data_IF_406683424797
#
_entry.id   IF_406683424797
#
_cell.length_a   1.000
_cell.length_b   1.000
_cell.length_c   1.000
_cell.angle_alpha   90.00
_cell.angle_beta   90.00
_cell.angle_gamma   90.00
#
_symmetry.space_group_name_H-M   'P 1'
#
loop_
_entity.id
_entity.type
_entity.pdbx_description
1 polymer ?
#
# COMPACT_ATOMS: atom_id res chain seq x y z
N UNK A 1 32.58 2.45 -75.37
CA UNK A 1 32.70 2.72 -74.12
C UNK A 1 32.04 1.75 -73.21
N UNK A 2 32.85 1.33 -72.38
CA UNK A 2 32.62 0.29 -71.37
C UNK A 2 32.13 1.45 -69.74
N UNK A 3 30.69 0.99 -69.48
CA UNK A 3 30.28 1.36 -67.86
C UNK A 3 31.01 0.62 -67.03
N UNK A 4 31.53 1.21 -65.80
CA UNK A 4 31.90 0.11 -64.93
C UNK A 4 31.11 0.61 -64.34
N UNK A 5 29.88 -0.53 -63.09
CA UNK A 5 28.89 -0.27 -62.32
C UNK A 5 30.01 -0.79 -61.21
N UNK A 6 30.22 0.39 -60.16
CA UNK A 6 30.71 0.32 -58.24
C UNK A 6 29.97 -0.04 -57.55
N UNK A 7 29.74 -1.56 -57.30
CA UNK A 7 28.88 -1.80 -56.09
C UNK A 7 29.21 -1.05 -54.84
N UNK A 8 28.80 -0.61 -53.96
CA UNK A 8 29.21 0.31 -52.83
C UNK A 8 28.96 -0.96 -51.79
N UNK A 9 29.54 -1.83 -51.51
CA UNK A 9 29.39 -2.95 -50.34
C UNK A 9 29.23 -2.51 -48.50
N UNK A 10 27.82 -2.13 -48.36
CA UNK A 10 27.90 -1.37 -47.00
C UNK A 10 28.02 -2.50 -46.07
N UNK A 11 28.86 -2.54 -45.41
CA UNK A 11 29.71 -3.26 -44.35
C UNK A 11 28.49 -2.47 -43.05
N UNK A 12 27.43 -2.84 -42.44
CA UNK A 12 26.70 -2.51 -41.48
C UNK A 12 27.22 -3.70 -40.00
N UNK A 13 28.16 -2.82 -39.74
CA UNK A 13 28.58 -2.46 -38.24
C UNK A 13 28.02 -3.37 -37.26
N UNK A 14 27.62 -4.38 -36.81
CA UNK A 14 26.41 -4.69 -35.51
C UNK A 14 27.09 -4.26 -34.37
N UNK A 15 26.89 -2.93 -33.66
CA UNK A 15 27.51 -3.06 -32.73
C UNK A 15 26.51 -3.74 -31.26
N UNK A 16 27.07 -4.91 -30.81
CA UNK A 16 26.48 -5.18 -29.74
C UNK A 16 26.91 -4.93 -28.72
N UNK A 17 25.36 -4.18 -28.20
CA UNK A 17 25.44 -3.87 -26.87
C UNK A 17 25.28 -4.86 -25.49
N UNK A 18 26.40 -5.45 -25.12
CA UNK A 18 26.91 -5.99 -24.42
C UNK A 18 26.52 -5.38 -22.85
N UNK A 19 24.95 -5.29 -22.78
CA UNK A 19 24.22 -4.70 -21.61
C UNK A 19 24.61 -6.30 -20.25
N UNK A 20 25.10 -5.45 -19.39
CA UNK A 20 26.08 -5.96 -18.12
C UNK A 20 24.66 -6.65 -17.49
N UNK A 21 24.40 -8.08 -17.66
CA UNK A 21 23.07 -8.77 -16.74
C UNK A 21 23.63 -8.64 -15.44
N UNK A 22 23.14 -7.57 -14.74
CA UNK A 22 23.08 -7.57 -13.52
C UNK A 22 22.68 -9.25 -13.04
N UNK A 23 23.30 -9.16 -11.90
CA UNK A 23 23.49 -10.41 -11.11
C UNK A 23 22.58 -10.17 -9.95
N UNK A 24 21.01 -10.62 -10.33
CA UNK A 24 20.08 -10.78 -9.35
C UNK A 24 20.50 -11.55 -8.44
N UNK A 25 20.42 -11.25 -7.08
CA UNK A 25 20.83 -12.02 -6.09
C UNK A 25 20.02 -13.74 -6.35
N UNK A 26 20.68 -14.48 -6.22
CA UNK A 26 19.97 -16.11 -6.78
C UNK A 26 19.25 -16.11 -5.00
N UNK A 27 17.92 -16.36 -5.57
CA UNK A 27 16.59 -16.54 -4.35
C UNK A 27 17.36 -17.44 -3.34
N UNK A 28 17.14 -16.82 -2.14
CA UNK A 28 17.25 -17.99 -0.44
C UNK A 28 16.17 -18.31 -0.45
N UNK A 29 15.73 -19.72 -0.28
CA UNK A 29 14.74 -20.67 -0.80
C UNK A 29 14.27 -20.53 1.24
N UNK A 30 15.06 -19.62 1.94
CA UNK A 30 14.78 -19.44 3.50
C UNK A 30 14.22 -17.99 3.58
N UNK A 31 14.02 -17.10 2.87
CA UNK A 31 13.50 -15.82 2.64
C UNK A 31 12.71 -15.61 2.83
N UNK A 32 12.13 -14.77 3.37
CA UNK A 32 10.49 -14.57 3.83
C UNK A 32 10.47 -12.80 3.17
N UNK A 33 9.46 -12.87 2.51
CA UNK A 33 9.18 -12.03 1.30
C UNK A 33 8.07 -10.85 1.80
N UNK A 34 8.30 -10.27 1.94
CA UNK A 34 7.32 -9.17 2.52
C UNK A 34 6.95 -8.20 0.47
N UNK A 35 5.99 -8.21 0.25
CA UNK A 35 5.54 -7.21 -0.19
C UNK A 35 4.37 -6.42 -0.50
N UNK A 36 4.84 -5.13 -0.26
CA UNK A 36 3.97 -4.04 0.22
C UNK A 36 3.62 -2.63 -1.01
N UNK A 37 2.86 -1.99 -0.89
CA UNK A 37 2.34 -0.82 -1.82
C UNK A 37 0.91 -0.08 -1.23
N UNK A 38 0.97 0.58 -1.63
CA UNK A 38 -0.47 1.66 -1.62
C UNK A 38 -0.69 2.59 -2.56
N UNK A 39 -1.53 3.95 -2.30
CA UNK A 39 -1.85 4.53 -3.37
C UNK A 39 -2.60 4.14 -4.38
N UNK A 40 -3.71 3.04 -4.39
CA UNK A 40 -4.18 2.14 -5.31
C UNK A 40 -5.23 2.36 -5.31
N UNK A 41 -5.68 3.18 -6.68
CA UNK A 41 -7.32 3.58 -7.34
C UNK A 41 -7.79 2.42 -7.67
N UNK A 42 -8.89 1.89 -6.96
CA UNK A 42 -9.82 0.54 -7.61
C UNK A 42 -10.55 0.85 -8.81
N UNK A 43 -10.68 2.04 -9.30
CA UNK A 43 -11.22 2.34 -10.05
C UNK A 43 -10.13 2.47 -12.06
N UNK A 44 -9.16 2.19 -11.32
CA UNK A 44 -8.10 2.46 -12.83
C UNK A 44 -7.61 0.90 -12.97
N UNK A 45 -7.04 0.60 -13.63
CA UNK A 45 -6.22 -0.90 -14.35
C UNK A 45 -5.33 -1.08 -13.32
N UNK A 46 -4.91 -1.95 -12.69
CA UNK A 46 -4.32 -2.19 -12.11
C UNK A 46 -3.42 -3.61 -12.11
N UNK A 47 -2.09 -3.06 -12.99
CA UNK A 47 -1.47 -4.10 -14.08
C UNK A 47 -0.34 -4.61 -13.23
N UNK A 48 -0.14 -4.43 -11.52
CA UNK A 48 0.65 -4.71 -10.68
C UNK A 48 0.99 -5.58 -10.26
N UNK A 49 -0.80 -6.48 -9.97
CA UNK A 49 -0.77 -7.57 -9.34
C UNK A 49 -0.06 -8.99 -9.39
N UNK A 50 0.01 -9.29 -11.16
CA UNK A 50 0.61 -10.48 -11.41
C UNK A 50 2.50 -9.95 -10.91
N UNK A 51 2.70 -8.97 -11.02
CA UNK A 51 4.54 -8.78 -10.62
C UNK A 51 4.45 -9.22 -9.48
N UNK A 52 3.59 -8.65 -8.25
CA UNK A 52 3.74 -8.84 -7.21
C UNK A 52 3.59 -10.29 -6.71
N UNK A 53 2.61 -11.40 -7.25
CA UNK A 53 2.32 -12.44 -7.21
C UNK A 53 4.19 -13.51 -7.85
N UNK A 54 4.53 -12.61 -8.90
CA UNK A 54 5.79 -13.62 -9.14
C UNK A 54 7.14 -13.45 -8.37
N UNK A 55 6.90 -12.39 -7.65
CA UNK A 55 7.95 -12.34 -6.19
C UNK A 55 7.48 -13.52 -4.89
N UNK A 56 6.55 -14.60 -5.23
CA UNK A 56 6.01 -15.34 -4.46
C UNK A 56 5.56 -14.90 -2.52
N UNK A 57 5.25 -13.61 -2.58
CA UNK A 57 5.34 -13.13 -0.92
C UNK A 57 4.65 -13.98 -0.21
N UNK A 58 5.13 -14.12 1.40
CA UNK A 58 4.76 -14.28 2.17
C UNK A 58 3.52 -13.49 2.94
N UNK A 59 3.89 -12.65 2.37
CA UNK A 59 2.64 -11.32 3.03
C UNK A 59 2.77 -10.24 1.63
N UNK A 60 1.60 -9.22 1.93
CA UNK A 60 1.02 -7.87 1.21
C UNK A 60 0.81 -6.89 2.17
N UNK A 61 1.65 -6.45 2.52
CA UNK A 61 1.33 -5.28 3.44
C UNK A 61 0.86 -3.99 2.54
N UNK A 62 -0.72 -3.57 2.42
CA UNK A 62 -1.08 -2.26 2.04
C UNK A 62 -0.51 -1.19 3.41
N UNK A 63 0.14 0.08 2.98
CA UNK A 63 0.43 1.22 3.17
C UNK A 63 -0.32 2.47 3.15
N UNK A 64 -1.84 2.03 2.99
CA UNK A 64 -3.13 3.14 2.70
C UNK A 64 -3.14 3.77 1.15
N UNK A 65 -4.44 4.45 1.17
CA UNK A 65 -4.99 4.43 -0.26
C UNK A 65 -5.40 3.32 -0.75
N UNK A 66 -5.75 2.33 -0.14
CA UNK A 66 -6.36 1.34 -0.82
C UNK A 66 -7.54 1.26 -1.31
N UNK A 67 -8.32 2.16 -1.30
CA UNK A 67 -9.52 2.78 -2.05
C UNK A 67 -9.33 4.24 -1.91
N UNK A 68 -9.58 4.86 -3.04
CA UNK A 68 -10.03 6.41 -2.96
C UNK A 68 -11.33 6.93 -2.32
N UNK A 69 -11.97 7.09 -1.38
CA UNK A 69 -13.55 6.45 -1.31
C UNK A 69 -13.98 8.43 -0.37
N UNK A 70 -13.20 8.95 0.31
CA UNK A 70 -13.65 10.64 0.50
C UNK A 70 -15.27 10.72 0.77
N UNK A 71 -15.22 10.02 1.92
CA UNK A 71 -16.77 9.95 2.12
C UNK A 71 -16.97 9.52 3.69
N UNK A 72 -18.22 10.07 4.23
CA UNK A 72 -19.15 10.08 5.24
C UNK A 72 -20.11 8.78 5.34
N UNK A 73 -20.06 8.58 3.86
CA UNK A 73 -21.50 6.95 3.55
C UNK A 73 -20.58 6.11 3.62
N UNK A 74 -20.81 5.16 4.88
CA UNK A 74 -20.00 4.10 4.93
C UNK A 74 -20.78 2.72 4.10
N UNK A 75 -21.83 3.01 3.35
CA UNK A 75 -22.43 2.28 2.05
C UNK A 75 -21.71 2.15 1.31
N UNK A 76 -21.23 3.49 0.99
CA UNK A 76 -20.75 3.76 -0.46
C UNK A 76 -18.71 3.37 -0.23
N UNK A 77 -18.61 3.77 1.24
CA UNK A 77 -17.13 2.89 1.31
C UNK A 77 -16.81 1.35 1.20
N UNK A 78 -17.73 0.95 2.03
CA UNK A 78 -18.13 -0.83 2.04
C UNK A 78 -18.01 -1.04 0.37
N UNK A 79 -18.79 -0.71 -0.22
CA UNK A 79 -19.33 -0.87 -1.95
C UNK A 79 -17.52 -0.53 -2.46
N UNK A 80 -16.93 0.65 -2.52
CA UNK A 80 -15.69 0.45 -3.12
C UNK A 80 -14.69 -0.50 -2.53
N UNK A 81 -14.94 -0.91 -1.05
CA UNK A 81 -13.96 -1.94 -0.63
C UNK A 81 -14.23 -3.06 -1.35
N UNK A 82 -15.24 -3.57 -1.77
CA UNK A 82 -16.07 -5.05 -2.46
C UNK A 82 -15.64 -4.95 -3.79
N UNK A 83 -15.48 -3.72 -4.36
CA UNK A 83 -15.07 -3.48 -5.57
C UNK A 83 -13.43 -3.48 -5.87
N UNK A 84 -12.67 -3.06 -4.86
CA UNK A 84 -11.55 -3.30 -5.05
C UNK A 84 -10.75 -5.18 -4.39
N UNK A 85 -11.70 -5.50 -4.16
CA UNK A 85 -12.10 -7.46 -4.01
C UNK A 85 -11.94 -7.87 -4.84
N UNK A 86 -12.66 -7.32 -6.02
CA UNK A 86 -13.88 -7.43 -7.06
C UNK A 86 -12.28 -8.09 -8.15
N UNK A 87 -11.30 -7.29 -8.09
CA UNK A 87 -10.13 -6.45 -9.11
C UNK A 87 -9.70 -8.27 -9.12
N UNK A 88 -9.84 -8.83 -10.39
CA UNK A 88 -9.47 -10.06 -10.50
C UNK A 88 -7.67 -11.02 -9.92
N UNK A 89 -6.85 -9.43 -10.06
CA UNK A 89 -5.24 -9.89 -9.68
C UNK A 89 -5.33 -9.32 -8.28
N UNK A 90 -6.00 -8.67 -7.77
CA UNK A 90 -5.90 -8.43 -6.13
C UNK A 90 -7.05 -9.36 -5.44
N UNK A 91 -7.97 -10.29 -6.33
CA UNK A 91 -8.75 -11.68 -5.78
C UNK A 91 -7.88 -12.73 -5.77
N UNK A 92 -6.87 -12.55 -6.36
CA UNK A 92 -5.96 -14.21 -6.49
C UNK A 92 -5.31 -13.81 -5.77
N UNK A 93 -4.37 -12.58 -5.64
CA UNK A 93 -3.47 -12.43 -4.14
C UNK A 93 -4.68 -12.68 -3.33
N UNK A 94 -5.02 -12.13 -2.58
CA UNK A 94 -5.90 -12.35 -1.10
C UNK A 94 -5.64 -13.59 -1.08
N UNK A 95 -6.35 -14.31 -2.23
CA UNK A 95 -7.02 -15.94 -1.72
C UNK A 95 -5.25 -16.86 -1.80
N UNK A 96 -4.13 -16.55 -2.13
CA UNK A 96 -3.32 -17.25 -1.90
C UNK A 96 -2.11 -16.82 -0.98
N UNK A 97 -2.15 -15.37 -0.75
CA UNK A 97 -1.28 -14.08 0.26
C UNK A 97 -2.12 -13.70 1.25
N UNK A 98 -1.24 -13.96 2.57
CA UNK A 98 -2.06 -12.75 3.81
C UNK A 98 -2.12 -11.62 3.13
N UNK A 99 -3.04 -10.84 3.73
CA UNK A 99 -3.25 -9.25 3.43
C UNK A 99 -3.14 -8.73 5.26
N UNK A 100 -2.23 -7.64 5.07
CA UNK A 100 -1.73 -6.88 6.57
C UNK A 100 -1.96 -5.34 5.95
N UNK A 101 -1.99 -4.99 7.27
CA UNK A 101 -1.71 -3.11 6.48
C UNK A 101 -2.50 -1.82 7.38
N UNK A 102 -2.55 -0.67 6.95
CA UNK A 102 -3.21 -0.13 7.34
C UNK A 102 -4.07 0.71 6.21
N UNK A 103 -4.74 1.88 6.52
CA UNK A 103 -5.37 3.23 6.03
C UNK A 103 -4.38 4.20 5.39
N UNK A 104 -5.10 4.98 4.59
CA UNK A 104 -4.45 6.56 4.44
C UNK A 104 -5.52 6.99 4.25
N UNK A 105 -5.55 8.75 4.53
CA UNK A 105 -6.68 9.96 4.32
C UNK A 105 -8.27 9.16 3.33
N UNK A 106 -7.57 8.88 2.16
CA UNK A 106 -8.69 8.49 1.45
C UNK A 106 -9.67 7.34 1.58
N UNK A 107 -8.75 6.37 2.45
CA UNK A 107 -9.56 4.90 3.17
C UNK A 107 -10.39 5.44 4.67
N UNK A 108 -9.87 6.32 4.66
CA UNK A 108 -10.07 7.06 6.31
C UNK A 108 -11.31 7.45 5.99
N UNK A 109 -12.09 8.31 4.90
CA UNK A 109 -13.02 8.79 4.06
C UNK A 109 -12.80 10.44 4.10
N UNK A 110 -11.98 10.71 4.32
CA UNK A 110 -11.64 12.53 4.08
C UNK A 110 -10.30 12.58 3.91
N UNK A 111 -10.01 13.04 2.76
CA UNK A 111 -8.74 13.58 2.12
C UNK A 111 -8.12 14.78 3.69
N UNK A 112 -6.43 14.28 4.35
CA UNK A 112 -6.27 14.88 5.38
C UNK A 112 -6.85 15.05 6.83
N UNK A 113 -7.81 14.13 7.03
CA UNK A 113 -8.62 13.80 8.64
C UNK A 113 -7.85 13.17 9.27
N UNK A 114 -8.48 13.83 10.21
CA UNK A 114 -7.52 13.40 11.35
C UNK A 114 -9.15 12.77 12.31
N UNK A 115 -8.68 12.72 13.73
CA UNK A 115 -9.61 13.05 14.81
C UNK A 115 -10.33 13.88 14.76
N UNK A 116 -10.93 14.53 13.91
CA UNK A 116 -12.01 15.66 13.48
C UNK A 116 -12.93 14.93 12.59
N UNK A 117 -12.56 13.72 11.95
CA UNK A 117 -13.33 13.47 11.26
C UNK A 117 -14.63 12.59 11.99
N UNK A 118 -15.97 12.93 11.84
CA UNK A 118 -16.79 12.58 11.74
C UNK A 118 -17.25 10.78 11.49
N UNK A 119 -17.01 10.21 10.69
CA UNK A 119 -16.63 8.93 10.46
C UNK A 119 -16.07 7.69 10.70
N UNK A 120 -15.09 8.18 11.23
CA UNK A 120 -13.94 7.72 11.77
C UNK A 120 -13.83 6.42 12.06
N UNK A 121 -15.04 6.06 12.77
CA UNK A 121 -15.57 4.76 13.73
C UNK A 121 -16.06 4.02 12.95
N UNK A 122 -16.70 4.41 11.59
CA UNK A 122 -17.59 3.46 10.64
C UNK A 122 -16.78 3.40 9.81
N UNK A 123 -15.91 4.38 9.47
CA UNK A 123 -14.48 3.89 8.38
C UNK A 123 -13.38 2.71 8.88
N UNK A 124 -13.20 2.97 10.46
CA UNK A 124 -12.52 1.60 11.19
C UNK A 124 -13.36 0.39 10.57
N UNK A 125 -14.69 0.47 10.96
CA UNK A 125 -15.69 -0.70 10.76
C UNK A 125 -15.23 -1.34 9.46
N UNK A 126 -15.51 -0.46 8.02
CA UNK A 126 -15.35 -1.06 6.61
C UNK A 126 -13.71 -1.66 6.69
N UNK A 127 -12.77 -1.36 7.05
CA UNK A 127 -11.81 -1.25 7.11
C UNK A 127 -11.33 -2.46 7.98
N UNK A 128 -11.55 -2.90 8.50
CA UNK A 128 -11.67 -4.36 9.54
C UNK A 128 -12.62 -5.56 8.74
N UNK A 129 -13.61 -5.17 7.91
CA UNK A 129 -14.58 -6.27 7.54
C UNK A 129 -13.67 -6.08 5.93
N UNK A 130 -13.05 -5.09 5.11
CA UNK A 130 -12.29 -4.52 4.12
C UNK A 130 -11.15 -6.55 4.09
N UNK A 131 -10.51 -5.76 5.54
CA UNK A 131 -9.05 -6.88 6.15
C UNK A 131 -9.66 -8.45 7.00
N UNK A 132 -11.04 -8.75 6.40
CA UNK A 132 -11.05 -9.80 6.91
C UNK A 132 -10.81 -10.09 8.67
N UNK A 133 -11.42 -9.21 9.41
CA UNK A 133 -10.91 -9.47 11.01
C UNK A 133 -11.92 -9.83 11.40
N UNK A 134 -12.04 -11.25 11.91
CA UNK A 134 -13.22 -11.48 12.97
C UNK A 134 -14.11 -10.72 13.73
N UNK A 135 -15.32 -10.97 13.60
CA UNK A 135 -15.99 -10.27 14.55
C UNK A 135 -15.92 -9.90 16.13
N UNK A 136 -15.20 -11.02 16.51
CA UNK A 136 -15.03 -11.20 18.04
C UNK A 136 -13.08 -10.40 18.53
N UNK A 137 -12.66 -10.29 17.28
CA UNK A 137 -11.20 -9.43 17.29
C UNK A 137 -11.42 -8.38 18.50
N UNK A 138 -10.65 -8.57 19.48
CA UNK A 138 -10.50 -6.85 20.22
C UNK A 138 -9.98 -5.55 19.09
N UNK A 139 -9.28 -5.56 18.10
CA UNK A 139 -9.53 -4.63 17.12
C UNK A 139 -10.65 -4.23 16.97
N UNK A 140 -11.62 -4.43 16.77
CA UNK A 140 -13.29 -4.46 16.65
C UNK A 140 -13.48 -3.43 17.95
N UNK A 141 -13.07 -3.43 19.40
CA UNK A 141 -13.15 -2.34 20.08
C UNK A 141 -12.44 -1.67 20.24
N UNK A 142 -11.20 -1.39 19.96
CA UNK A 142 -10.06 -0.61 20.31
C UNK A 142 -10.37 0.94 19.61
N UNK A 143 -9.92 1.80 19.85
CA UNK A 143 -9.75 3.15 18.68
C UNK A 143 -8.46 3.31 17.95
N UNK A 144 -8.83 2.87 16.30
CA UNK A 144 -7.91 2.94 15.54
C UNK A 144 -7.31 1.69 15.21
N UNK A 145 -7.35 1.62 13.90
CA UNK A 145 -7.07 0.24 13.46
C UNK A 145 -5.18 -0.57 13.71
N UNK A 146 -4.82 0.30 14.78
CA UNK A 146 -2.88 -0.18 14.70
C UNK A 146 -2.98 -1.61 15.07
N UNK A 147 -1.96 -2.72 14.76
CA UNK A 147 -1.79 -3.51 15.01
C UNK A 147 -0.79 -4.03 14.68
N UNK A 148 -0.19 -5.14 15.53
CA UNK A 148 1.56 -6.10 14.94
C UNK A 148 0.84 -7.94 14.36
N UNK A 149 1.96 -8.17 13.58
CA UNK A 149 1.81 -8.91 13.44
C UNK A 149 3.19 -9.89 13.37
N UNK A 150 3.37 -11.27 14.05
CA UNK A 150 4.26 -11.99 14.24
C UNK A 150 4.66 -13.26 13.63
N UNK A 151 6.08 -12.97 12.80
CA UNK A 151 5.94 -14.56 11.54
C UNK A 151 7.21 -15.26 12.17
N UNK A 152 7.54 -16.20 11.71
CA UNK A 152 8.78 -16.69 11.97
C UNK A 152 9.43 -17.55 10.43
N UNK A 153 10.63 -17.23 9.93
CA UNK A 153 11.08 -17.69 8.99
C UNK A 153 12.71 -17.98 9.30
N UNK A 154 13.32 -19.20 8.82
CA UNK A 154 14.55 -19.86 8.79
C UNK A 154 15.39 -18.98 10.15
N UNK A 155 14.27 -19.86 10.96
CA UNK A 155 14.92 -19.63 12.47
C UNK A 155 15.08 -18.43 13.51
N UNK A 156 14.45 -17.24 12.34
CA UNK A 156 14.25 -15.79 13.10
C UNK A 156 12.79 -15.51 13.40
N UNK A 157 12.56 -14.56 14.15
CA UNK A 157 11.66 -13.92 14.38
C UNK A 157 11.05 -12.41 13.72
N UNK A 158 10.05 -12.66 12.94
CA UNK A 158 10.13 -10.94 12.71
C UNK A 158 8.95 -10.26 12.92
N UNK A 159 8.06 -9.20 13.28
CA UNK A 159 7.81 -8.65 13.96
C UNK A 159 6.74 -7.75 12.89
N UNK A 160 6.11 -7.75 11.90
CA UNK A 160 6.01 -6.33 11.18
C UNK A 160 4.39 -5.54 12.54
N UNK A 161 4.92 -4.00 13.08
CA UNK A 161 4.39 -3.49 13.41
C UNK A 161 3.57 -2.22 12.47
N UNK A 162 2.39 -2.49 12.34
CA UNK A 162 0.85 -1.46 11.48
C UNK A 162 0.66 -0.53 12.72
N UNK A 163 0.93 0.82 12.07
CA UNK A 163 0.51 2.09 13.18
C UNK A 163 -0.93 2.78 12.12
N UNK A 164 -1.32 3.26 12.87
CA UNK A 164 -2.54 4.28 12.38
C UNK A 164 -2.14 5.64 12.98
N UNK A 165 -1.90 6.35 11.72
CA UNK A 165 -1.60 7.88 12.27
C UNK A 165 -2.99 8.85 11.44
N UNK A 166 -4.25 8.39 11.38
CA UNK A 166 -5.40 9.15 10.96
C UNK A 166 -6.06 9.23 11.82
N UNK A 167 -6.34 8.19 12.69
CA UNK A 167 -7.28 7.84 13.61
C UNK A 167 -7.66 8.75 14.89
N UNK A 168 -6.38 9.36 15.58
CA UNK A 168 -5.95 10.12 16.43
C UNK A 168 -5.51 11.09 16.32
N UNK A 169 -4.80 11.57 15.06
CA UNK A 169 -3.71 12.43 15.05
C UNK A 169 -4.82 13.68 14.82
N UNK A 170 -4.37 15.17 15.44
CA UNK A 170 -4.66 16.54 15.34
C UNK A 170 -5.43 16.51 14.01
N UNK A 171 -6.19 17.62 13.50
CA UNK A 171 -6.22 18.27 12.77
C UNK A 171 -4.79 19.23 11.98
N UNK A 172 -4.66 19.04 10.83
CA UNK A 172 -3.40 20.17 10.26
C UNK A 172 -3.74 21.38 10.36
N UNK A 173 -2.84 22.17 11.01
CA UNK A 173 -2.27 23.16 10.89
C UNK A 173 -2.50 24.04 9.25
N UNK A 174 -2.83 24.77 8.95
CA UNK A 174 -2.62 25.22 7.04
C UNK A 174 -1.16 25.62 7.47
N UNK A 175 -0.74 25.81 6.68
CA UNK A 175 0.77 26.77 6.01
C UNK A 175 0.32 27.85 5.55
N UNK A 176 1.53 29.18 6.09
CA UNK A 176 1.53 30.57 5.00
C UNK A 176 2.58 30.26 4.00
N UNK A 177 2.51 31.49 3.01
CA UNK A 177 2.91 30.89 1.73
C UNK A 177 2.94 29.98 0.70
N UNK A 178 3.67 29.29 0.24
CA UNK A 178 3.88 28.00 -0.37
C UNK A 178 3.40 26.38 0.25
N UNK A 179 3.63 26.63 1.60
CA UNK A 179 3.41 25.47 2.43
C UNK A 179 2.53 25.16 2.28
N UNK A 180 2.11 24.01 2.16
CA UNK A 180 0.21 23.03 2.24
C UNK A 180 0.02 23.33 3.92
N UNK A 181 1.29 23.17 4.40
CA UNK A 181 1.32 22.61 6.17
C UNK A 181 2.18 23.70 6.92
N UNK A 182 1.90 24.00 8.10
CA UNK A 182 3.06 23.97 9.12
C UNK A 182 2.41 23.45 10.59
N UNK A 183 3.29 23.31 11.17
CA UNK A 183 3.80 22.46 12.82
C UNK A 183 2.25 22.84 13.44
N UNK A 184 2.03 21.88 13.89
CA UNK A 184 1.15 22.92 15.23
C UNK A 184 1.81 22.87 16.22
N UNK A 185 1.21 23.91 16.91
CA UNK A 185 1.43 24.72 18.32
C UNK A 185 2.57 23.61 19.06
N UNK A 186 3.34 23.53 20.03
CA UNK A 186 4.06 22.87 20.13
C UNK A 186 3.52 22.17 21.76
N UNK A 187 3.23 20.59 21.53
CA UNK A 187 2.64 20.24 22.57
C UNK A 187 1.17 19.62 22.48
N UNK A 188 0.39 20.52 20.95
CA UNK A 188 -0.84 20.44 21.10
C UNK A 188 -1.25 19.39 19.87
N UNK A 189 0.00 18.24 19.47
CA UNK A 189 -0.30 18.16 17.72
C UNK A 189 -0.09 16.43 19.18
N UNK A 190 -1.32 15.60 18.06
CA UNK A 190 -0.88 14.23 18.61
C UNK A 190 -1.35 13.35 17.13
N UNK A 191 -0.64 12.39 16.66
CA UNK A 191 -0.65 11.25 15.84
C UNK A 191 -0.62 10.03 16.02
N UNK A 192 -0.20 9.16 17.43
CA UNK A 192 -0.54 7.64 17.33
C UNK A 192 -2.14 7.46 18.41
N UNK A 193 -1.87 8.68 19.30
CA UNK A 193 -2.18 8.32 20.69
C UNK A 193 -1.46 7.59 21.84
N UNK A 194 -1.91 7.53 22.98
CA UNK A 194 -1.08 6.98 23.96
C UNK A 194 -0.81 5.48 23.74
N UNK A 195 -2.37 4.67 23.41
CA UNK A 195 -2.07 3.54 23.14
C UNK A 195 -0.91 3.07 22.00
N UNK A 196 -0.74 3.93 21.48
CA UNK A 196 0.36 3.27 20.31
C UNK A 196 1.98 3.57 21.20
N UNK A 197 1.71 4.97 21.39
CA UNK A 197 3.14 5.32 21.49
C UNK A 197 3.75 4.24 23.04
N UNK A 198 2.73 3.64 23.64
CA UNK A 198 3.41 3.51 24.83
C UNK A 198 3.96 1.80 24.97
#
# INVERSE_FOLDING_TARGET
MRTLSLSLLSFILLFSCSSKKIKTPEADPGAFVIAFGSCNDHLRPNLLWDDILNTQPDIWIWGGDNIYADTDDMAKMRKMYEEQKAIPGYAKLISEVPIIGSWDDHDYGKNDGGSDYVSREGSQSAFLDFMGVPADSPRRNQKGIYTYHDYRAAGKKIRVIVLDTRYFRTALTPGTGDARYQPNPSGEGELLGESQWA
#
